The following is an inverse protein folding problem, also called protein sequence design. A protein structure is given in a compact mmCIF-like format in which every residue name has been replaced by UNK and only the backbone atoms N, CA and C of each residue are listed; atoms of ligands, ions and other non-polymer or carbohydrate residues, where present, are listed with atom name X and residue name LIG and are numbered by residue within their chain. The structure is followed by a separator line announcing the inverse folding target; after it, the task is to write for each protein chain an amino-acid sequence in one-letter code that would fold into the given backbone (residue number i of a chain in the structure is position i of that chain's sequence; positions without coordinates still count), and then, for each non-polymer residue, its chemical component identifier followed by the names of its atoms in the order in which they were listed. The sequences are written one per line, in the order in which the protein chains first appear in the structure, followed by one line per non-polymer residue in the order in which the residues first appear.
data_IF_572105897510
#
_entry.id   IF_572105897510
#
_cell.length_a   1.000
_cell.length_b   1.000
_cell.length_c   1.000
_cell.angle_alpha   90.00
_cell.angle_beta   90.00
_cell.angle_gamma   90.00
#
_symmetry.space_group_name_H-M   'P 1'
#
loop_
_entity.id
_entity.type
_entity.pdbx_description
1 polymer ?
#
# COMPACT_ATOMS: atom_id res chain seq x y z
N UNK A 1 7.25 2.20 18.27
CA UNK A 1 8.42 3.13 17.20
C UNK A 1 7.35 3.59 16.20
N UNK A 2 7.09 5.08 16.08
CA UNK A 2 6.01 5.61 15.23
C UNK A 2 7.28 6.29 13.58
N UNK A 3 7.38 6.04 12.75
CA UNK A 3 8.24 6.12 11.42
C UNK A 3 7.36 6.80 10.74
N UNK A 4 7.30 7.83 10.06
CA UNK A 4 7.22 8.56 8.55
C UNK A 4 8.35 8.06 7.64
N UNK A 5 7.92 8.03 6.74
CA UNK A 5 8.69 7.62 5.19
C UNK A 5 7.40 8.26 4.27
N UNK A 6 7.98 8.86 3.03
CA UNK A 6 7.56 9.98 2.10
C UNK A 6 8.14 8.59 0.94
N UNK A 7 6.94 8.53 0.27
CA UNK A 7 7.32 7.10 -1.07
C UNK A 7 6.49 7.78 -2.48
N UNK A 8 7.31 7.74 -2.86
CA UNK A 8 7.12 7.78 -4.79
C UNK A 8 6.47 6.86 -5.01
N UNK A 9 5.25 6.96 -6.04
CA UNK A 9 4.66 5.68 -6.84
C UNK A 9 4.19 6.19 -8.01
N UNK A 10 3.84 5.53 -9.15
CA UNK A 10 3.32 5.40 -10.04
C UNK A 10 2.18 5.40 -10.65
N UNK A 11 1.13 6.18 -11.23
CA UNK A 11 -0.44 5.94 -11.45
C UNK A 11 -0.72 6.56 -12.56
N UNK A 12 -1.34 6.06 -13.39
CA UNK A 12 -1.91 6.65 -14.71
C UNK A 12 -0.65 7.12 -15.59
N UNK A 13 0.08 7.00 -15.72
CA UNK A 13 1.62 7.64 -15.88
C UNK A 13 2.07 8.71 -15.60
N UNK A 14 1.34 9.23 -14.04
CA UNK A 14 2.00 10.40 -13.60
C UNK A 14 2.46 9.73 -11.85
N UNK A 15 3.58 10.67 -11.69
CA UNK A 15 4.37 10.32 -10.44
C UNK A 15 3.74 11.34 -9.75
N UNK A 16 3.43 10.32 -8.31
CA UNK A 16 2.93 11.04 -7.19
C UNK A 16 3.43 10.88 -5.99
N UNK A 17 3.14 11.57 -4.88
CA UNK A 17 4.29 11.68 -3.49
C UNK A 17 3.04 10.63 -2.22
N UNK A 18 3.10 10.05 -1.50
CA UNK A 18 2.33 9.97 -0.09
C UNK A 18 3.50 9.79 1.16
N UNK A 19 2.81 10.17 2.23
CA UNK A 19 3.80 9.98 3.62
C UNK A 19 3.04 8.66 4.02
N UNK A 20 3.54 7.84 4.42
CA UNK A 20 3.57 6.59 4.91
C UNK A 20 4.21 6.77 6.06
N UNK A 21 2.74 6.72 7.14
CA UNK A 21 3.02 6.15 9.00
C UNK A 21 2.99 4.67 9.08
N UNK A 22 4.44 4.67 9.59
CA UNK A 22 4.83 2.99 10.01
C UNK A 22 4.43 3.02 11.47
N UNK A 23 3.19 2.30 11.55
CA UNK A 23 3.28 1.48 13.06
C UNK A 23 3.58 0.40 13.42
N UNK A 24 4.46 -0.26 14.28
CA UNK A 24 4.90 -1.27 14.37
C UNK A 24 4.53 -1.62 15.81
N UNK A 25 3.74 -2.66 15.74
CA UNK A 25 3.36 -3.92 16.76
C UNK A 25 3.74 -5.03 17.38
N UNK A 26 3.17 -5.53 18.55
CA UNK A 26 3.97 -7.01 18.56
C UNK A 26 4.33 -8.21 17.28
N UNK A 27 2.84 -8.10 17.06
CA UNK A 27 2.54 -9.24 15.58
C UNK A 27 2.21 -8.28 13.95
N UNK A 28 2.30 -7.40 13.93
CA UNK A 28 2.23 -6.60 12.78
C UNK A 28 2.79 -5.91 12.78
N UNK A 29 3.45 -4.93 11.24
CA UNK A 29 3.57 -3.65 10.96
C UNK A 29 2.31 -3.18 10.18
N UNK A 30 2.04 -1.68 10.76
CA UNK A 30 0.96 -1.35 9.81
C UNK A 30 1.48 -0.09 9.25
N UNK A 31 1.05 -0.26 7.65
CA UNK A 31 1.71 0.78 6.90
C UNK A 31 0.27 1.98 6.75
N UNK A 32 0.49 3.02 7.10
CA UNK A 32 -1.56 3.75 7.10
C UNK A 32 -0.54 5.20 5.92
N UNK A 33 -1.45 4.55 4.26
CA UNK A 33 -1.03 5.66 3.61
C UNK A 33 -1.83 6.88 3.97
N UNK A 34 -1.16 8.04 3.51
CA UNK A 34 -1.83 9.25 2.98
C UNK A 34 -1.18 9.73 1.84
N UNK A 35 -1.56 9.98 0.89
CA UNK A 35 -1.58 10.16 -0.78
C UNK A 35 -1.82 11.75 -0.52
N UNK A 36 -0.52 12.85 -1.35
CA UNK A 36 -0.29 14.18 -1.02
C UNK A 36 -1.32 14.72 -2.07
N UNK A 37 -2.07 13.76 -3.20
CA UNK A 37 -3.16 14.40 -3.74
C UNK A 37 -4.52 14.63 -3.60
N UNK A 38 -5.24 15.34 -3.20
CA UNK A 38 -6.41 14.78 -3.05
C UNK A 38 -7.34 14.43 -3.21
N UNK A 39 -7.74 14.11 -4.85
CA UNK A 39 -8.21 13.47 -5.61
C UNK A 39 -8.08 11.88 -5.43
N UNK A 40 -6.62 11.75 -5.40
CA UNK A 40 -6.71 10.07 -5.39
C UNK A 40 -6.77 9.84 -3.61
N UNK A 41 -6.39 10.79 -2.67
CA UNK A 41 -6.94 10.13 -1.58
C UNK A 41 -8.03 10.42 -1.06
N UNK A 42 -9.09 10.52 -1.53
CA UNK A 42 -10.55 10.58 -1.38
C UNK A 42 -10.79 9.36 -2.39
N UNK A 43 -10.14 8.87 -3.65
CA UNK A 43 -10.13 7.47 -3.99
C UNK A 43 -9.70 6.52 -2.79
N UNK A 44 -8.84 6.43 -1.96
CA UNK A 44 -7.99 5.71 -1.13
C UNK A 44 -8.90 5.92 0.34
N UNK A 45 -10.16 6.80 0.52
CA UNK A 45 -10.54 6.35 1.69
C UNK A 45 -11.20 5.21 2.28
N UNK A 46 -10.75 4.93 3.80
CA UNK A 46 -11.32 3.56 3.96
C UNK A 46 -10.17 2.52 4.08
N UNK A 47 -9.34 2.46 2.29
CA UNK A 47 -8.16 1.50 2.58
C UNK A 47 -7.09 2.03 2.31
N UNK A 48 -6.88 3.24 3.41
CA UNK A 48 -5.43 3.77 3.36
C UNK A 48 -4.43 2.60 4.04
N UNK A 49 -4.40 1.53 4.70
CA UNK A 49 -4.08 0.22 5.27
C UNK A 49 -3.04 -0.53 4.18
N UNK A 50 -1.96 -0.96 4.81
CA UNK A 50 -1.23 -2.17 4.44
C UNK A 50 -0.47 -2.53 5.41
N UNK A 51 -0.59 -4.17 5.69
CA UNK A 51 -0.39 -4.91 6.56
C UNK A 51 0.87 -5.51 6.04
N UNK A 52 2.20 -5.28 7.16
CA UNK A 52 3.41 -6.50 7.32
C UNK A 52 2.87 -8.32 7.69
N UNK A 53 3.02 -8.83 7.10
CA UNK A 53 2.69 -10.12 8.24
C UNK A 53 3.79 -11.09 7.45
N UNK A 54 4.64 -11.74 8.60
CA UNK A 54 5.83 -12.68 8.05
C UNK A 54 6.56 -12.24 7.21
N UNK A 55 6.68 -10.96 6.81
CA UNK A 55 7.99 -10.57 6.01
C UNK A 55 7.33 -10.38 4.75
N UNK A 56 5.97 -10.42 4.40
CA UNK A 56 4.85 -10.25 3.40
C UNK A 56 4.05 -9.06 3.51
N UNK A 57 3.91 -8.27 2.78
CA UNK A 57 2.54 -6.97 2.35
C UNK A 57 1.73 -7.47 2.20
N UNK A 58 0.60 -7.35 2.72
CA UNK A 58 -0.75 -7.77 2.59
C UNK A 58 -1.83 -6.74 2.33
N UNK A 59 -2.42 -6.74 1.27
CA UNK A 59 -2.69 -5.99 0.79
C UNK A 59 -4.86 -6.30 0.88
N UNK A 60 -5.19 -5.69 1.69
CA UNK A 60 -6.29 -5.89 1.68
C UNK A 60 -7.38 -5.50 0.51
N UNK A 61 -8.37 -6.40 0.28
CA UNK A 61 -9.26 -5.87 -1.03
C UNK A 61 -10.11 -4.70 -0.89
N UNK A 62 -10.28 -4.04 -1.42
CA UNK A 62 -10.71 -2.80 -2.14
C UNK A 62 -12.22 -3.01 -2.92
N UNK A 63 -13.26 -1.59 -2.04
CA UNK A 63 -14.48 -1.71 -2.83
C UNK A 63 -15.04 -1.58 -4.40
N UNK A 64 -13.71 -0.93 -4.71
CA UNK A 64 -13.54 -1.21 -6.55
C UNK A 64 -12.12 -1.29 -6.85
N UNK A 65 -11.95 -1.38 -8.62
CA UNK A 65 -10.96 -1.51 -8.86
C UNK A 65 -10.02 -0.71 -9.09
N UNK A 66 -10.59 0.63 -8.91
CA UNK A 66 -9.34 1.84 -9.28
C UNK A 66 -8.87 1.93 -8.18
N UNK A 67 -9.76 1.80 -7.04
CA UNK A 67 -8.92 2.05 -5.46
C UNK A 67 -7.78 0.63 -5.30
N UNK A 68 -7.99 -0.36 -5.92
CA UNK A 68 -7.52 -1.66 -5.64
C UNK A 68 -6.29 -1.63 -6.50
N UNK A 69 -6.12 -0.77 -7.60
CA UNK A 69 -5.55 -0.68 -8.84
C UNK A 69 -4.15 0.52 -7.95
N UNK A 70 -4.95 1.62 -7.37
CA UNK A 70 -4.08 3.05 -6.89
C UNK A 70 -3.38 2.32 -5.23
N UNK A 71 -4.39 1.39 -4.58
CA UNK A 71 -3.59 0.53 -3.41
C UNK A 71 -2.62 -0.28 -4.28
N UNK A 72 -2.35 -0.87 -5.17
CA UNK A 72 -1.31 -1.95 -5.31
C UNK A 72 -0.18 -1.34 -5.58
N UNK A 73 -0.61 0.41 -6.64
CA UNK A 73 0.34 0.73 -7.22
C UNK A 73 1.37 1.15 -6.24
N UNK A 74 0.94 1.39 -4.89
CA UNK A 74 1.52 1.77 -3.61
C UNK A 74 2.13 0.73 -2.69
N UNK A 75 1.70 -0.28 -2.90
CA UNK A 75 2.18 -1.69 -2.32
C UNK A 75 3.39 -1.76 -3.09
N UNK A 76 3.25 -1.92 -4.48
CA UNK A 76 4.71 -1.57 -4.98
C UNK A 76 5.53 -1.09 -5.01
N UNK A 77 5.65 0.34 -5.07
CA UNK A 77 6.78 0.81 -4.32
C UNK A 77 6.78 0.83 -3.17
N UNK A 78 5.98 0.60 -2.01
CA UNK A 78 6.46 -0.03 -0.96
C UNK A 78 7.47 -0.91 -0.43
N UNK A 79 6.75 -2.25 -1.33
CA UNK A 79 7.62 -3.34 -1.63
C UNK A 79 9.09 -3.10 -1.79
N UNK A 80 9.26 -2.63 -3.56
CA UNK A 80 10.55 -1.96 -3.63
C UNK A 80 11.19 -1.43 -2.65
N UNK A 81 11.21 -0.18 -2.21
CA UNK A 81 11.50 0.44 -0.97
C UNK A 81 12.01 -0.31 -0.20
N UNK A 82 11.24 -1.60 0.33
CA UNK A 82 11.27 -2.24 1.83
C UNK A 82 12.39 -3.50 1.37
N UNK A 83 12.53 -3.79 -0.07
CA UNK A 83 12.52 -5.04 -0.33
C UNK A 83 12.18 -6.37 0.25
N UNK A 84 10.35 -6.46 0.07
CA UNK A 84 9.59 -7.16 0.93
C UNK A 84 8.40 -7.42 -0.39
N UNK A 85 8.37 -9.01 -0.40
CA UNK A 85 7.06 -9.35 -1.46
C UNK A 85 5.81 -8.76 -0.89
N UNK A 86 5.13 -8.48 -1.78
CA UNK A 86 3.60 -8.21 -1.40
C UNK A 86 2.54 -9.30 -1.95
N UNK A 87 1.05 -9.52 -1.80
CA UNK A 87 0.56 -10.35 -2.21
C UNK A 87 -0.85 -9.27 -2.41
N UNK A 88 -0.98 -9.62 -3.76
CA UNK A 88 -2.59 -8.46 -4.40
C UNK A 88 -3.32 -9.68 -3.94
N UNK A 89 -4.86 -8.99 -3.71
CA UNK A 89 -6.05 -9.85 -3.66
C UNK A 89 -6.45 -9.99 -4.89
N UNK A 90 -5.90 -11.00 -5.77
CA UNK A 90 -5.93 -11.92 -7.45
C UNK A 90 -4.82 -12.60 -7.46
N UNK A 91 -3.67 -12.91 -7.04
CA UNK A 91 -2.10 -12.96 -7.42
C UNK A 91 -2.39 -15.06 -6.83
N UNK A 92 -3.76 -15.18 -5.55
CA UNK A 92 -3.59 -16.38 -5.01
C UNK A 92 -4.45 -17.54 -5.62
N UNK A 93 -4.92 -16.91 -6.77
CA UNK A 93 -5.73 -18.20 -7.79
C UNK A 93 -5.03 -18.70 -9.18
N UNK A 94 -3.38 -18.27 -9.55
CA UNK A 94 -2.88 -18.87 -10.45
C UNK A 94 -1.53 -19.53 -10.30
N UNK A 95 -1.82 -19.87 -9.34
CA UNK A 95 -0.50 -21.00 -8.55
C UNK A 95 -1.02 -22.14 -8.06
N UNK A 96 -2.24 -22.83 -8.59
CA UNK A 96 -2.68 -24.63 -8.39
C UNK A 96 -2.98 -25.09 -9.20
#
# INVERSE_FOLDING_TARGET
MQKFITLAFRFCEKIYSSIILVKKNKDRTVYQITVMNGDLEKLLYGNHRIYEKNGVLEIEPCANKEQQLLKTRIAEALSQMLRLPFTSPGESALSA
#
